data_IF_774515535496
#
_entry.id   IF_774515535496
#
_cell.length_a   1.000
_cell.length_b   1.000
_cell.length_c   1.000
_cell.angle_alpha   90.00
_cell.angle_beta   90.00
_cell.angle_gamma   90.00
#
_symmetry.space_group_name_H-M   'P 1'
#
loop_
_entity.id
_entity.type
_entity.pdbx_description
1 polymer ?
#
# COMPACT_ATOMS: atom_id res chain seq x y z
N UNK A 1 10.52 -6.73 -15.15
CA UNK A 1 9.86 -5.84 -16.16
C UNK A 1 9.26 -5.17 -14.98
N UNK A 2 9.59 -4.09 -14.42
CA UNK A 2 8.67 -2.84 -13.60
C UNK A 2 8.23 -1.89 -14.55
N UNK A 3 6.52 -2.10 -14.97
CA UNK A 3 5.75 -1.33 -15.76
C UNK A 3 6.19 -0.28 -14.33
N UNK A 4 5.99 1.16 -15.06
CA UNK A 4 5.89 2.48 -14.15
C UNK A 4 4.52 2.90 -14.19
N UNK A 5 3.80 1.83 -13.15
CA UNK A 5 2.41 2.04 -12.90
C UNK A 5 2.59 3.61 -11.90
N UNK A 6 1.46 4.55 -12.37
CA UNK A 6 1.09 5.50 -11.83
C UNK A 6 0.72 5.23 -10.88
N UNK A 7 1.09 5.58 -9.43
CA UNK A 7 1.31 4.96 -8.10
C UNK A 7 0.49 6.05 -7.50
N UNK A 8 -0.75 6.62 -6.81
CA UNK A 8 -1.79 7.11 -6.27
C UNK A 8 -1.00 7.13 -4.64
N UNK A 9 -0.76 6.21 -4.46
CA UNK A 9 -0.68 6.17 -3.07
C UNK A 9 -0.58 4.91 -2.56
N UNK A 10 0.74 5.32 -1.13
CA UNK A 10 1.11 3.78 -0.48
C UNK A 10 0.90 3.81 0.46
N UNK A 11 0.15 2.27 1.85
CA UNK A 11 0.52 2.74 2.66
C UNK A 11 -0.28 1.36 3.29
N UNK A 12 -0.62 0.98 4.15
CA UNK A 12 -1.83 0.13 4.89
C UNK A 12 -3.19 0.58 4.65
N UNK A 13 -3.79 -0.92 4.20
CA UNK A 13 -5.06 -0.26 3.85
C UNK A 13 -6.08 0.32 4.01
N UNK A 14 -5.98 0.84 5.25
CA UNK A 14 -7.10 1.65 6.04
C UNK A 14 -6.66 2.77 6.13
N UNK A 15 -4.99 3.41 5.71
CA UNK A 15 -4.40 4.59 5.32
C UNK A 15 -4.69 4.87 3.68
N UNK A 16 -4.87 3.77 2.79
CA UNK A 16 -5.43 3.51 1.24
C UNK A 16 -6.79 3.74 1.04
N UNK A 17 -7.49 3.60 2.01
CA UNK A 17 -8.83 3.49 2.16
C UNK A 17 -9.49 5.05 2.34
N UNK A 18 -8.86 5.59 3.88
CA UNK A 18 -9.00 7.02 4.01
C UNK A 18 -8.31 7.99 3.06
N UNK A 19 -7.39 7.77 2.44
CA UNK A 19 -6.62 8.37 1.18
C UNK A 19 -7.89 8.56 0.21
N UNK A 20 -8.57 7.13 0.03
CA UNK A 20 -9.40 7.46 -1.30
C UNK A 20 -10.79 7.92 -0.99
N UNK A 21 -11.27 7.93 0.52
CA UNK A 21 -12.39 8.84 1.08
C UNK A 21 -12.16 10.12 0.77
N UNK A 22 -10.91 10.86 1.05
CA UNK A 22 -10.43 12.26 1.67
C UNK A 22 -11.11 12.73 -0.10
N UNK A 23 -10.05 11.88 -0.93
CA UNK A 23 -10.30 11.96 -2.79
C UNK A 23 -11.91 12.13 -2.81
N UNK A 24 -12.50 11.23 -2.75
CA UNK A 24 -13.70 10.86 -3.11
C UNK A 24 -14.80 12.44 -2.24
N UNK A 25 -14.49 12.66 -1.26
CA UNK A 25 -15.01 13.96 -0.28
C UNK A 25 -14.45 15.32 -1.08
N UNK A 26 -13.50 15.00 -1.74
CA UNK A 26 -12.64 16.53 -2.06
C UNK A 26 -13.70 16.72 -3.59
N UNK A 27 -13.62 16.21 -4.31
CA UNK A 27 -14.57 16.35 -5.64
C UNK A 27 -16.08 16.02 -5.34
N UNK A 28 -16.63 16.06 -4.06
CA UNK A 28 -17.99 16.17 -4.35
C UNK A 28 -18.76 17.05 -2.93
N UNK A 29 -19.74 17.29 -2.96
CA UNK A 29 -20.38 17.89 -1.68
C UNK A 29 -21.32 16.12 -0.80
N UNK A 30 -21.05 16.37 0.69
CA UNK A 30 -21.33 15.15 1.33
C UNK A 30 -22.73 15.08 1.15
N UNK A 31 -23.19 14.00 1.42
CA UNK A 31 -24.83 13.86 1.44
C UNK A 31 -25.67 14.07 -0.31
N UNK A 32 -24.97 14.31 -0.93
CA UNK A 32 -25.48 14.30 -2.54
C UNK A 32 -25.24 13.33 -3.41
N UNK A 33 -26.35 12.89 -3.88
CA UNK A 33 -26.41 12.45 -4.99
C UNK A 33 -24.57 11.60 -5.76
N UNK A 34 -24.48 12.69 -6.23
CA UNK A 34 -23.30 12.44 -6.86
C UNK A 34 -22.14 12.29 -5.79
N UNK A 35 -22.24 12.13 -4.62
CA UNK A 35 -21.07 11.48 -3.33
C UNK A 35 -21.93 9.62 -3.47
N UNK A 36 -22.80 9.66 -3.74
CA UNK A 36 -23.44 8.28 -4.03
C UNK A 36 -22.42 7.57 -5.04
N UNK A 37 -22.76 8.46 -6.56
CA UNK A 37 -22.43 8.07 -7.55
C UNK A 37 -20.79 7.72 -7.56
N UNK A 38 -19.86 8.26 -6.95
CA UNK A 38 -18.51 8.93 -6.84
C UNK A 38 -17.96 6.83 -6.27
N UNK A 39 -18.96 6.47 -5.40
CA UNK A 39 -18.58 5.38 -4.75
C UNK A 39 -19.10 4.05 -5.49
N UNK A 40 -20.03 4.50 -6.48
CA UNK A 40 -20.53 3.06 -7.25
C UNK A 40 -19.35 2.36 -8.16
N UNK A 41 -18.50 2.85 -8.13
CA UNK A 41 -17.51 2.00 -9.06
C UNK A 41 -16.88 1.16 -7.89
N UNK A 42 -16.47 1.15 -6.49
CA UNK A 42 -16.27 0.81 -5.78
C UNK A 42 -16.85 -0.62 -5.26
N UNK A 43 -18.14 0.05 -4.83
CA UNK A 43 -19.58 -0.62 -4.45
C UNK A 43 -19.43 -2.09 -5.54
N UNK A 44 -20.00 -1.28 -6.45
CA UNK A 44 -20.28 -2.53 -7.66
C UNK A 44 -19.06 -3.55 -8.11
N UNK A 45 -17.88 -2.98 -7.66
CA UNK A 45 -16.42 -4.17 -8.06
C UNK A 45 -16.58 -5.09 -6.78
N UNK A 46 -16.94 -4.85 -5.84
CA UNK A 46 -16.84 -5.61 -4.32
C UNK A 46 -18.10 -6.71 -4.28
N UNK A 47 -19.26 -5.76 -4.87
CA UNK A 47 -20.64 -6.19 -5.18
C UNK A 47 -20.87 -6.79 -3.61
N UNK A 48 -21.22 -5.17 -3.67
CA UNK A 48 -21.34 -4.77 -1.92
C UNK A 48 -22.28 -3.40 -2.16
N UNK A 49 -23.54 -2.80 -1.03
CA UNK A 49 -23.96 -1.84 -1.66
C UNK A 49 -22.95 -0.29 -0.83
N UNK A 50 -23.16 0.52 -1.24
CA UNK A 50 -22.94 2.04 -1.23
C UNK A 50 -22.79 2.23 0.30
N UNK A 51 -23.65 1.90 1.12
CA UNK A 51 -23.76 2.13 2.39
C UNK A 51 -22.94 1.19 3.13
N UNK A 52 -22.32 0.02 2.57
CA UNK A 52 -21.12 -0.18 3.12
C UNK A 52 -19.58 0.64 2.87
N UNK A 53 -19.75 0.42 1.44
CA UNK A 53 -18.20 0.96 1.20
C UNK A 53 -18.52 2.84 2.22
N UNK A 54 -19.46 3.59 2.00
CA UNK A 54 -19.79 4.52 2.74
C UNK A 54 -19.29 4.44 4.24
N UNK A 55 -19.54 3.05 5.45
CA UNK A 55 -19.21 2.96 6.39
C UNK A 55 -17.75 2.45 6.72
N UNK A 56 -17.22 1.72 5.19
CA UNK A 56 -15.38 1.74 5.64
C UNK A 56 -15.05 3.04 5.16
N UNK A 57 -15.10 3.98 5.06
CA UNK A 57 -14.59 5.45 4.47
C UNK A 57 -14.61 6.57 5.97
N UNK A 58 -15.74 5.96 6.42
CA UNK A 58 -15.78 7.02 7.93
C UNK A 58 -14.55 6.75 8.89
N UNK A 59 -13.59 5.83 8.72
CA UNK A 59 -12.90 5.48 9.64
C UNK A 59 -13.01 5.24 11.07
N UNK A 60 -14.40 4.49 11.32
CA UNK A 60 -14.83 3.53 12.22
C UNK A 60 -14.37 2.70 12.69
N UNK A 61 -13.37 1.64 11.96
CA UNK A 61 -12.40 0.19 12.40
C UNK A 61 -13.25 -0.72 11.69
N UNK A 62 -14.71 -0.18 10.99
CA UNK A 62 -15.28 -1.13 10.37
C UNK A 62 -14.70 -2.18 8.49
N UNK A 63 -13.87 -2.60 8.96
CA UNK A 63 -13.42 -2.73 7.90
C UNK A 63 -14.03 -3.99 7.25
N UNK A 64 -13.84 -4.35 5.98
CA UNK A 64 -14.70 -5.77 5.00
C UNK A 64 -13.75 -7.05 5.83
N UNK A 65 -14.73 -7.73 5.84
CA UNK A 65 -13.83 -9.51 5.88
C UNK A 65 -14.38 -10.12 4.71
N UNK A 66 -13.42 -11.15 4.49
CA UNK A 66 -13.28 -12.16 3.67
C UNK A 66 -13.38 -11.36 2.11
N UNK A 67 -14.18 -12.08 1.83
CA UNK A 67 -14.16 -12.28 0.22
C UNK A 67 -14.23 -10.06 -0.35
N UNK A 68 -15.14 -9.49 0.02
CA UNK A 68 -15.32 -8.17 0.08
C UNK A 68 -13.52 -7.52 0.26
N UNK A 69 -13.25 -8.37 1.25
CA UNK A 69 -11.78 -7.70 1.61
C UNK A 69 -10.83 -7.68 0.58
N UNK A 70 -10.92 -9.08 -0.05
CA UNK A 70 -9.91 -9.33 -1.16
C UNK A 70 -10.34 -8.22 -2.55
N UNK A 71 -11.76 -8.11 -2.77
CA UNK A 71 -11.94 -7.40 -3.79
C UNK A 71 -12.06 -5.81 -3.76
N UNK A 72 -11.71 -5.55 -2.21
CA UNK A 72 -11.15 -4.12 -1.88
C UNK A 72 -10.14 -4.11 -2.49
N UNK A 73 -8.90 -5.12 -2.01
CA UNK A 73 -7.53 -4.63 -2.11
C UNK A 73 -7.15 -4.89 -3.44
N UNK A 74 -7.96 -5.94 -4.67
CA UNK A 74 -7.83 -5.77 -6.11
C UNK A 74 -8.48 -4.42 -6.46
N UNK A 75 -9.37 -3.82 -5.94
CA UNK A 75 -10.09 -2.52 -6.60
C UNK A 75 -8.78 -1.36 -6.22
N UNK A 76 -8.21 -1.55 -5.34
CA UNK A 76 -7.41 -0.42 -4.55
C UNK A 76 -6.14 -0.67 -5.57
N UNK A 77 -5.32 -1.85 -6.10
CA UNK A 77 -4.27 -2.21 -6.83
C UNK A 77 -4.78 -1.35 -7.68
N UNK A 78 -6.18 -1.79 -8.56
CA UNK A 78 -6.78 -1.60 -9.94
C UNK A 78 -6.43 0.17 -10.17
N UNK A 79 -6.77 0.51 -8.75
CA UNK A 79 -6.92 1.88 -9.50
C UNK A 79 -5.34 2.96 -8.90
N UNK A 80 -4.21 2.44 -8.82
CA UNK A 80 -3.28 2.55 -8.41
C UNK A 80 -2.83 2.70 -7.21
N UNK A 81 -3.53 2.47 -6.52
CA UNK A 81 -2.81 2.70 -4.86
C UNK A 81 -1.85 1.30 -4.75
N UNK A 82 -1.20 1.16 -3.83
CA UNK A 82 0.00 0.42 -3.18
C UNK A 82 -0.64 -0.40 -1.73
N UNK A 83 -1.17 -1.43 -1.66
CA UNK A 83 -1.49 -2.00 0.00
C UNK A 83 -0.66 -2.64 0.42
N UNK A 84 0.05 -2.44 1.59
CA UNK A 84 0.82 -3.40 1.96
C UNK A 84 0.84 -4.45 2.21
N UNK A 85 -0.65 -5.07 3.00
CA UNK A 85 -1.07 -5.70 3.20
C UNK A 85 -0.83 -7.07 1.73
N UNK A 86 -1.69 -6.59 0.56
CA UNK A 86 -1.38 -7.21 -0.63
C UNK A 86 -0.12 -7.35 -1.00
N UNK A 87 1.04 -6.38 -0.95
CA UNK A 87 2.15 -6.54 -1.14
C UNK A 87 3.23 -7.89 -0.35
N UNK A 88 2.46 -7.94 0.82
CA UNK A 88 3.12 -8.78 1.62
C UNK A 88 2.59 -10.18 1.50
N UNK A 89 1.55 -10.21 0.87
CA UNK A 89 1.49 -11.69 0.78
C UNK A 89 1.92 -12.39 -0.45
N UNK A 90 2.43 -13.89 -0.38
CA UNK A 90 3.76 -14.47 -1.26
C UNK A 90 3.11 -14.49 -2.19
N UNK A 91 3.93 -13.93 -3.84
CA UNK A 91 3.02 -14.39 -4.95
C UNK A 91 2.54 -15.39 -5.25
N UNK A 92 2.34 -16.19 -4.76
CA UNK A 92 1.75 -17.47 -5.57
C UNK A 92 0.36 -17.16 -4.83
N UNK A 93 0.04 -16.76 -3.55
CA UNK A 93 -1.46 -16.66 -2.97
C UNK A 93 -2.26 -15.58 -3.19
N UNK A 94 -1.21 -14.29 -3.67
CA UNK A 94 -1.51 -13.25 -4.30
C UNK A 94 -1.86 -13.67 -5.82
N UNK A 95 -1.55 -14.10 -6.70
CA UNK A 95 -2.18 -14.40 -7.52
C UNK A 95 -3.42 -14.92 -7.76
N UNK A 96 -3.48 -15.96 -7.03
CA UNK A 96 -4.94 -16.90 -6.84
C UNK A 96 -5.70 -16.05 -6.20
N UNK A 97 -5.65 -15.06 -5.16
CA UNK A 97 -6.71 -13.95 -4.40
C UNK A 97 -7.04 -13.49 -5.54
N UNK A 98 -6.48 -12.84 -6.56
CA UNK A 98 -6.64 -12.35 -7.86
C UNK A 98 -8.00 -12.63 -8.73
N UNK A 99 -7.58 -14.06 -8.45
CA UNK A 99 -8.94 -14.84 -9.52
C UNK A 99 -10.22 -14.53 -8.43
N UNK A 100 -10.31 -14.12 -7.17
CA UNK A 100 -11.26 -13.98 -6.71
C UNK A 100 -11.57 -12.72 -6.49
N UNK A 101 -10.62 -12.19 -6.89
CA UNK A 101 -10.44 -10.42 -6.39
C UNK A 101 -11.79 -9.95 -7.79
N UNK A 102 -11.18 -10.45 -8.93
CA UNK A 102 -11.92 -9.88 -10.42
C UNK A 102 -13.35 -11.38 -10.44
N UNK A 103 -13.04 -11.95 -9.86
CA UNK A 103 -15.09 -13.00 -9.93
C UNK A 103 -14.54 -14.18 -11.28
N UNK A 104 -13.27 -14.42 -11.00
CA UNK A 104 -13.21 -15.93 -11.81
C UNK A 104 -13.60 -16.82 -10.90
N UNK A 105 -13.45 -16.83 -9.76
CA UNK A 105 -13.55 -18.08 -8.78
C UNK A 105 -14.18 -16.77 -7.72
N UNK A 106 -15.62 -17.99 -7.12
CA UNK A 106 -15.63 -17.22 -5.63
C UNK A 106 -15.05 -17.89 -4.34
N UNK A 107 -15.33 -17.39 -3.35
CA UNK A 107 -14.54 -17.53 -2.16
C UNK A 107 -14.63 -19.30 -1.63
N UNK A 108 -16.11 -19.23 -1.90
CA UNK A 108 -16.54 -21.04 -1.84
C UNK A 108 -15.85 -22.26 -2.69
N UNK A 109 -15.88 -22.05 -3.84
CA UNK A 109 -15.44 -22.62 -5.35
C UNK A 109 -13.50 -22.71 -4.72
N UNK A 110 -13.27 -21.85 -4.54
CA UNK A 110 -11.63 -21.67 -4.13
C UNK A 110 -11.47 -22.57 -2.83
N UNK A 111 -12.10 -22.57 -1.62
CA UNK A 111 -11.71 -23.02 -0.60
C UNK A 111 -12.23 -24.75 -0.98
N UNK A 112 -13.25 -24.47 -1.37
CA UNK A 112 -13.90 -26.04 -2.01
C UNK A 112 -12.72 -26.99 -2.58
N UNK A 113 -12.01 -25.99 -3.66
CA UNK A 113 -11.04 -26.80 -4.71
C UNK A 113 -9.29 -26.75 -3.97
N UNK A 114 -9.34 -25.87 -3.06
CA UNK A 114 -8.24 -26.13 -2.28
C UNK A 114 -8.34 -27.17 -0.71
N UNK A 115 -9.42 -27.82 -0.51
CA UNK A 115 -10.28 -28.71 0.36
C UNK A 115 -9.62 -28.02 1.77
N UNK A 116 -10.36 -26.69 2.04
CA UNK A 116 -10.91 -26.07 3.13
C UNK A 116 -11.78 -25.94 3.58
N UNK A 117 -12.25 -26.95 5.22
CA UNK A 117 -13.11 -26.92 5.92
C UNK A 117 -13.52 -25.82 6.24
N UNK A 118 -12.81 -24.76 6.68
CA UNK A 118 -13.26 -23.48 7.06
C UNK A 118 -12.66 -22.11 6.49
N UNK A 119 -13.93 -21.67 6.07
CA UNK A 119 -13.46 -20.23 5.18
C UNK A 119 -12.51 -19.32 6.61
N UNK A 120 -13.18 -18.97 7.71
CA UNK A 120 -11.66 -18.41 8.57
C UNK A 120 -10.39 -18.91 8.22
N UNK A 121 -9.82 -20.09 8.29
CA UNK A 121 -8.47 -20.83 8.19
C UNK A 121 -8.06 -20.39 6.45
N UNK A 122 -8.75 -20.23 5.78
CA UNK A 122 -8.83 -20.35 3.92
C UNK A 122 -8.41 -18.45 3.95
N UNK A 123 -9.15 -17.91 4.42
CA UNK A 123 -8.92 -16.31 4.15
C UNK A 123 -7.47 -15.79 4.76
N UNK A 124 -7.53 -16.68 6.27
CA UNK A 124 -5.96 -16.13 6.90
C UNK A 124 -5.18 -16.79 5.86
N UNK A 125 -4.71 -18.17 5.48
CA UNK A 125 -3.73 -18.32 4.48
C UNK A 125 -3.71 -17.60 3.23
N UNK A 126 -4.88 -16.93 2.99
CA UNK A 126 -4.41 -16.11 1.53
C UNK A 126 -4.11 -14.76 1.64
N UNK A 127 -4.78 -14.31 2.83
CA UNK A 127 -3.84 -13.03 3.11
C UNK A 127 -2.76 -13.27 3.90
N UNK A 128 -2.10 -14.73 3.45
CA UNK A 128 -0.76 -14.60 4.28
C UNK A 128 0.01 -14.79 5.43
N UNK A 129 -1.50 -14.45 6.25
CA UNK A 129 -1.53 -14.97 8.21
C UNK A 129 -0.66 -16.40 8.42
N UNK A 130 -1.11 -17.31 7.33
CA UNK A 130 -0.86 -18.57 7.66
C UNK A 130 -0.20 -19.14 6.61
N UNK A 131 0.60 -20.61 6.85
CA UNK A 131 1.17 -21.13 5.91
C UNK A 131 0.11 -21.88 4.85
N UNK A 132 -0.17 -22.39 4.13
CA UNK A 132 -0.43 -22.98 3.00
C UNK A 132 0.42 -24.29 2.91
N UNK A 133 0.08 -25.59 2.94
CA UNK A 133 0.75 -26.66 2.36
C UNK A 133 1.22 -27.02 0.39
N UNK A 134 2.47 -27.20 0.38
CA UNK A 134 3.27 -27.53 -0.77
C UNK A 134 1.98 -27.53 -1.95
N UNK A 135 1.35 -28.75 -1.79
CA UNK A 135 0.14 -29.30 -2.01
C UNK A 135 -0.82 -28.35 -2.52
N UNK A 136 -1.18 -27.56 -1.56
CA UNK A 136 -2.00 -26.41 -1.85
C UNK A 136 -1.39 -25.14 -2.38
N UNK A 137 -0.16 -24.82 -2.30
CA UNK A 137 0.33 -23.95 -3.16
C UNK A 137 0.32 -24.16 -4.81
N UNK A 138 0.79 -25.47 -4.82
CA UNK A 138 0.83 -26.05 -6.33
C UNK A 138 -0.36 -25.97 -6.81
N UNK A 139 -1.69 -26.47 -6.12
CA UNK A 139 -2.95 -26.24 -6.62
C UNK A 139 -3.43 -24.75 -7.19
N UNK A 140 -2.92 -23.60 -6.27
CA UNK A 140 -3.09 -22.14 -6.29
C UNK A 140 -2.54 -21.77 -7.59
N UNK A 141 -0.84 -22.38 -8.04
CA UNK A 141 -0.05 -21.82 -8.89
C UNK A 141 -0.94 -22.25 -10.48
N UNK A 142 -1.27 -23.63 -10.12
CA UNK A 142 -2.17 -24.43 -11.92
C UNK A 142 -2.96 -23.53 -12.06
N UNK A 143 -3.91 -23.68 -10.99
CA UNK A 143 -5.59 -22.48 -11.17
C UNK A 143 -5.01 -21.22 -12.32
N UNK A 144 -3.84 -20.61 -11.15
CA UNK A 144 -3.89 -19.66 -11.47
C UNK A 144 -3.23 -19.47 -13.33
N UNK A 145 -2.42 -20.22 -13.35
CA UNK A 145 -1.46 -20.39 -15.07
C UNK A 145 -2.51 -20.87 -15.68
N UNK A 146 -3.35 -21.80 -15.63
CA UNK A 146 -4.21 -21.75 -16.63
C UNK A 146 -5.52 -20.98 -16.94
N UNK A 147 -5.54 -19.60 -16.23
CA UNK A 147 -6.48 -18.58 -16.03
C UNK A 147 -6.04 -17.48 -16.31
N UNK A 148 -4.22 -17.19 -16.51
CA UNK A 148 -3.84 -15.70 -16.19
C UNK A 148 -4.38 -15.12 -17.49
N UNK A 149 -4.54 -15.85 -18.80
CA UNK A 149 -5.09 -15.00 -19.79
C UNK A 149 -6.56 -13.84 -19.53
N UNK A 150 -7.03 -15.24 -19.21
CA UNK A 150 -8.84 -14.35 -18.51
C UNK A 150 -8.48 -13.84 -17.97
N UNK A 151 -8.00 -13.76 -16.56
CA UNK A 151 -7.67 -13.02 -15.36
C UNK A 151 -6.80 -11.63 -15.95
N UNK A 152 -6.31 -11.53 -16.74
CA UNK A 152 -5.89 -10.04 -17.72
C UNK A 152 -6.50 -9.43 -18.21
N UNK A 153 -7.60 -10.21 -19.21
CA UNK A 153 -8.50 -9.48 -19.68
C UNK A 153 -9.54 -9.08 -18.69
N UNK A 154 -9.96 -9.92 -17.74
CA UNK A 154 -10.85 -8.98 -16.65
C UNK A 154 -10.31 -8.09 -15.70
N UNK A 155 -9.00 -7.95 -15.50
CA UNK A 155 -8.26 -6.31 -15.16
C UNK A 155 -8.49 -5.18 -16.20
N UNK A 156 -7.98 -5.74 -17.45
CA UNK A 156 -8.61 -4.30 -18.37
C UNK A 156 -9.93 -4.20 -18.48
N UNK A 157 -10.94 -5.17 -18.67
CA UNK A 157 -12.28 -4.93 -18.53
C UNK A 157 -12.68 -3.93 -17.20
N UNK A 158 -12.14 -4.36 -16.15
CA UNK A 158 -12.81 -3.96 -14.76
C UNK A 158 -12.09 -2.75 -14.72
N UNK A 159 -11.01 -2.53 -15.07
CA UNK A 159 -10.13 -1.16 -15.10
C UNK A 159 -10.65 0.06 -16.31
N UNK A 160 -11.72 -0.61 -17.04
CA UNK A 160 -12.59 0.38 -17.93
C UNK A 160 -13.61 0.75 -17.33
N UNK A 161 -14.23 -0.45 -16.59
CA UNK A 161 -16.01 -0.11 -16.31
C UNK A 161 -15.79 0.40 -15.37
N UNK A 162 -14.77 0.19 -13.96
CA UNK A 162 -15.18 0.60 -12.87
C UNK A 162 -14.01 1.85 -12.56
N UNK A 163 -13.54 2.43 -13.22
CA UNK A 163 -12.42 4.03 -13.00
C UNK A 163 -13.12 4.79 -12.57
N UNK A 164 -12.63 5.48 -11.80
CA UNK A 164 -12.63 6.39 -11.26
C UNK A 164 -12.15 7.86 -11.53
N UNK A 165 -13.74 8.43 -12.05
CA UNK A 165 -13.93 9.86 -12.99
C UNK A 165 -12.90 10.98 -11.99
N UNK A 166 -12.22 11.16 -11.14
CA UNK A 166 -12.10 11.57 -10.10
C UNK A 166 -10.74 11.50 -10.72
N UNK A 167 -10.26 12.77 -10.72
CA UNK A 167 -8.39 13.41 -10.84
C UNK A 167 -8.19 13.07 -9.57
N UNK A 168 -7.61 11.54 -9.13
CA UNK A 168 -6.40 10.98 -7.67
C UNK A 168 -5.56 11.77 -8.40
N UNK A 169 -5.33 12.36 -7.12
CA UNK A 169 -3.63 12.77 -7.41
C UNK A 169 -2.68 12.38 -7.45
N UNK A 170 -2.78 11.25 -8.72
CA UNK A 170 -1.14 10.57 -9.35
C UNK A 170 -0.49 11.13 -8.63
N UNK A 171 0.56 11.19 -7.74
CA UNK A 171 1.99 11.06 -7.50
C UNK A 171 2.57 10.62 -8.48
N UNK A 172 2.85 11.56 -9.53
CA UNK A 172 4.09 11.65 -10.46
C UNK A 172 4.97 12.13 -9.79
N UNK A 173 6.05 10.98 -9.67
CA UNK A 173 7.19 10.97 -9.55
C UNK A 173 7.92 12.99 -9.78
N UNK A 174 7.28 13.44 -10.88
CA UNK A 174 7.47 14.78 -11.56
C UNK A 174 6.57 16.31 -10.59
N UNK A 175 5.67 15.85 -10.06
CA UNK A 175 4.30 16.76 -9.83
C UNK A 175 5.32 17.20 -7.91
N UNK A 176 5.85 16.95 -7.55
CA UNK A 176 6.53 16.89 -6.40
C UNK A 176 7.87 18.31 -7.20
N UNK A 177 8.58 18.48 -8.00
CA UNK A 177 9.36 19.37 -8.58
C UNK A 177 8.61 20.46 -8.98
N UNK A 178 7.06 20.78 -9.76
CA UNK A 178 6.99 21.85 -10.69
C UNK A 178 6.05 23.42 -9.53
N UNK A 179 5.78 22.82 -8.33
CA UNK A 179 4.84 23.64 -7.31
C UNK A 179 5.77 23.82 -6.39
N UNK A 180 7.10 23.37 -6.52
CA UNK A 180 8.36 23.87 -5.15
C UNK A 180 9.51 24.58 -6.09
N UNK A 181 9.40 24.58 -7.27
CA UNK A 181 10.50 24.67 -8.24
C UNK A 181 10.74 26.37 -7.96
N UNK A 182 9.72 27.46 -7.74
CA UNK A 182 9.78 29.27 -7.91
C UNK A 182 10.10 29.51 -7.23
N UNK A 183 10.87 29.23 -5.96
CA UNK A 183 12.09 30.23 -4.66
C UNK A 183 12.65 29.08 -3.73
N UNK A 184 12.73 27.61 -3.69
CA UNK A 184 13.29 27.29 -2.59
C UNK A 184 14.71 26.35 -3.07
N UNK A 185 15.55 27.09 -3.56
CA UNK A 185 16.53 26.24 -4.32
C UNK A 185 18.34 26.05 -3.37
N UNK A 186 18.42 27.14 -2.04
CA UNK A 186 19.49 26.75 -1.57
C UNK A 186 19.15 26.09 0.15
N UNK A 187 18.13 26.88 0.61
CA UNK A 187 17.98 26.80 1.60
C UNK A 187 17.39 25.04 2.58
N UNK A 188 17.00 24.42 1.38
CA UNK A 188 16.50 23.09 2.21
C UNK A 188 18.01 22.26 2.38
N UNK A 189 18.83 22.05 1.66
CA UNK A 189 20.10 21.48 1.47
C UNK A 189 20.74 21.60 2.97
N UNK A 190 20.96 23.06 3.11
CA UNK A 190 21.29 24.10 4.11
C UNK A 190 20.50 23.16 5.67
N UNK A 191 19.21 23.16 5.40
CA UNK A 191 18.49 22.98 6.43
C UNK A 191 18.54 21.43 7.00
N UNK A 192 18.27 20.79 6.12
CA UNK A 192 19.01 19.18 5.96
C UNK A 192 20.40 18.87 6.74
N UNK A 193 20.91 19.16 6.21
CA UNK A 193 22.68 19.04 7.13
C UNK A 193 22.97 19.91 8.48
N UNK A 194 21.95 20.74 8.64
CA UNK A 194 21.63 21.35 10.01
C UNK A 194 20.81 20.71 11.02
N UNK A 195 20.13 19.95 10.84
CA UNK A 195 18.71 18.80 11.15
C UNK A 195 20.13 18.19 11.37
N UNK A 196 20.72 17.20 10.01
CA UNK A 196 21.44 15.72 10.92
C UNK A 196 22.56 16.57 11.92
N UNK A 197 23.27 17.88 11.78
CA UNK A 197 24.30 18.25 12.59
C UNK A 197 23.71 18.25 14.20
N UNK A 198 22.81 19.09 14.02
CA UNK A 198 21.88 18.73 15.70
C UNK A 198 21.54 18.01 16.23
N UNK A 199 21.20 16.79 15.61
CA UNK A 199 20.65 15.45 16.02
C UNK A 199 21.87 14.85 16.43
N UNK A 200 23.40 14.63 15.58
CA UNK A 200 24.52 14.34 15.97
C UNK A 200 24.57 14.70 17.60
N UNK A 201 24.94 16.11 17.61
CA UNK A 201 24.92 16.85 18.97
C UNK A 201 24.09 16.53 20.14
N UNK A 202 22.95 16.27 20.20
CA UNK A 202 21.61 15.49 20.57
C UNK A 202 22.31 14.17 21.03
N UNK A 203 22.65 13.47 20.25
CA UNK A 203 23.12 12.02 20.48
C UNK A 203 24.75 11.87 20.83
N UNK A 204 25.64 12.95 20.90
CA UNK A 204 26.93 12.83 21.20
C UNK A 204 26.69 13.51 22.48
N UNK A 205 25.88 14.29 22.92
CA UNK A 205 25.98 15.07 24.15
C UNK A 205 25.20 13.91 25.93
N UNK A 206 25.18 12.35 25.40
CA UNK A 206 24.54 11.48 25.93
C UNK A 206 22.78 12.15 26.51
N UNK A 207 22.85 12.57 25.98
CA UNK A 207 21.06 13.12 26.42
C UNK A 207 19.88 12.00 26.75
N UNK A 208 20.08 10.28 26.22
CA UNK A 208 19.34 9.74 26.39
C UNK A 208 19.58 9.18 27.97
N UNK A 209 20.90 9.07 28.65
CA UNK A 209 21.03 8.79 30.07
C UNK A 209 20.39 9.56 31.13
N UNK A 210 19.18 10.64 30.35
CA UNK A 210 18.19 11.49 31.14
C UNK A 210 17.50 10.78 30.95
N UNK A 211 16.81 10.34 30.16
CA UNK A 211 15.40 10.33 30.05
C UNK A 211 14.74 8.88 30.93
N UNK A 212 13.12 9.73 31.32
CA UNK A 212 12.67 9.01 32.26
C UNK A 212 12.34 7.20 31.39
N UNK A 213 11.64 6.61 32.46
CA UNK A 213 11.20 5.09 32.16
C UNK A 213 10.09 5.42 30.97
N UNK A 214 8.84 6.61 30.93
CA UNK A 214 8.24 7.00 30.05
C UNK A 214 8.68 7.50 28.92
N UNK A 215 9.78 8.12 28.93
CA UNK A 215 10.18 8.49 27.82
C UNK A 215 11.20 7.39 26.44
N UNK A 216 11.53 6.46 27.26
CA UNK A 216 12.09 5.10 26.67
C UNK A 216 10.95 4.18 26.08
N UNK A 217 10.03 4.25 26.48
CA UNK A 217 8.80 3.46 26.34
C UNK A 217 7.91 3.56 24.72
N UNK A 218 8.21 5.38 24.79
CA UNK A 218 7.76 6.17 23.69
C UNK A 218 8.80 6.57 22.81
N UNK A 219 9.89 6.04 22.92
CA UNK A 219 11.46 6.12 22.02
C UNK A 219 11.65 4.44 21.75
N UNK A 220 10.76 3.09 22.27
CA UNK A 220 10.71 1.69 21.70
C UNK A 220 9.55 1.79 21.16
N UNK A 221 8.87 2.58 21.16
CA UNK A 221 7.51 2.64 20.40
C UNK A 221 7.91 3.34 18.76
N UNK A 222 8.49 4.03 18.86
CA UNK A 222 9.37 4.52 17.92
C UNK A 222 10.81 3.71 17.35
N UNK A 223 11.20 2.63 17.76
CA UNK A 223 11.88 1.89 17.25
C UNK A 223 12.22 1.61 15.90
N UNK A 224 11.22 1.11 14.95
CA UNK A 224 11.03 1.21 13.64
C UNK A 224 11.46 2.84 12.74
N UNK A 225 10.77 3.64 13.10
CA UNK A 225 11.74 4.87 12.54
C UNK A 225 13.36 5.21 13.28
N UNK A 226 13.93 4.69 13.99
CA UNK A 226 15.22 4.77 14.60
C UNK A 226 15.96 3.93 13.29
N UNK A 227 15.69 2.42 13.60
CA UNK A 227 16.17 1.34 12.63
C UNK A 227 16.29 2.20 11.13
N UNK A 228 14.87 2.89 10.81
CA UNK A 228 14.80 3.34 9.17
C UNK A 228 15.50 4.52 8.95
N UNK A 229 15.95 5.25 10.15
CA UNK A 229 16.89 6.25 9.64
C UNK A 229 18.72 6.10 9.92
N UNK A 230 18.44 5.16 10.82
CA UNK A 230 20.31 4.04 10.60
C UNK A 230 20.49 3.62 9.45
N UNK A 231 19.13 3.09 8.77
CA UNK A 231 19.47 2.53 7.57
C UNK A 231 19.65 3.47 6.15
N UNK A 232 19.09 4.86 6.04
CA UNK A 232 18.95 5.67 5.55
C UNK A 232 20.36 6.61 5.89
N UNK A 233 20.91 7.09 7.02
CA UNK A 233 22.56 7.45 7.10
C UNK A 233 23.55 6.50 6.99
N UNK A 234 23.15 5.18 7.22
CA UNK A 234 24.30 4.48 6.88
C UNK A 234 24.40 4.12 4.98
N UNK A 235 23.59 4.26 4.65
CA UNK A 235 23.35 4.06 2.70
C UNK A 235 23.71 5.37 2.41
N UNK A 236 23.71 6.89 3.14
CA UNK A 236 24.18 7.97 2.67
C UNK A 236 25.33 8.23 2.94
N UNK A 237 26.07 7.47 4.03
CA UNK A 237 27.36 7.90 4.07
C UNK A 237 28.49 6.30 3.54
N UNK A 238 27.84 5.53 2.96
CA UNK A 238 28.54 4.55 1.65
C UNK A 238 28.39 5.60 0.64
N UNK A 239 27.22 6.09 0.17
CA UNK A 239 27.63 6.59 -0.94
C UNK A 239 28.65 7.67 -1.06
N UNK A 240 28.64 8.32 0.13
CA UNK A 240 29.58 9.89 0.43
C UNK A 240 31.03 9.50 -0.15
N UNK A 241 31.94 8.14 1.17
CA UNK A 241 32.83 7.54 0.74
C UNK A 241 33.66 6.85 -0.66
N UNK A 242 31.96 6.35 -1.40
CA UNK A 242 32.36 5.94 -2.72
C UNK A 242 32.46 6.99 -3.92
N UNK A 243 31.97 8.08 -3.34
CA UNK A 243 32.35 9.31 -4.06
C UNK A 243 33.16 9.72 -3.63
N UNK A 244 34.22 9.83 -2.71
CA UNK A 244 35.40 9.91 -2.10
C UNK A 244 36.49 9.49 -2.73
N UNK A 245 36.20 8.39 -2.77
CA UNK A 245 36.89 7.03 -3.67
C UNK A 245 37.29 7.42 -4.76
N UNK A 246 35.95 7.66 -5.63
CA UNK A 246 36.36 8.05 -7.30
C UNK A 246 37.06 9.16 -6.95
N UNK A 247 36.86 10.03 -6.45
CA UNK A 247 37.66 11.21 -6.99
C UNK A 247 38.93 11.01 -6.30
N UNK A 248 39.89 9.96 -5.58
CA UNK A 248 41.17 9.80 -5.27
C UNK A 248 41.53 8.59 -6.42
N UNK A 249 40.95 8.00 -7.24
CA UNK A 249 41.20 7.04 -8.14
C UNK A 249 41.27 7.91 -9.29
N UNK A 250 41.04 8.82 -9.73
CA UNK A 250 41.50 10.01 -10.77
C UNK A 250 42.31 10.70 -10.75
N UNK A 251 44.00 10.88 -10.04
CA UNK A 251 44.56 11.47 -10.20
C UNK A 251 45.88 11.10 -10.61
#
# INVERSE_FOLDING_TARGET
MNEERNEVFRGHLEECLRNLGTSLASSVPRGSREAAQAKKPVADFCGVTIGSITRWLRDTGSFPIGEPLIKLMCYLDMVGYRVIELERIPRIRRNFAELIGYGLLTSDQAAEFLGYASMSTFYQVLQGHHGASEDKEQKMWDVWKERKEELQQKKERSQELYRLDIPLKIRSRVDVSKVLERQVSASRSKAVVSIMEGLLMLLEESSFEKFSDGDLADLKASADTILRLSAHLSSLSSRLIMSEQQRKGGS
#
